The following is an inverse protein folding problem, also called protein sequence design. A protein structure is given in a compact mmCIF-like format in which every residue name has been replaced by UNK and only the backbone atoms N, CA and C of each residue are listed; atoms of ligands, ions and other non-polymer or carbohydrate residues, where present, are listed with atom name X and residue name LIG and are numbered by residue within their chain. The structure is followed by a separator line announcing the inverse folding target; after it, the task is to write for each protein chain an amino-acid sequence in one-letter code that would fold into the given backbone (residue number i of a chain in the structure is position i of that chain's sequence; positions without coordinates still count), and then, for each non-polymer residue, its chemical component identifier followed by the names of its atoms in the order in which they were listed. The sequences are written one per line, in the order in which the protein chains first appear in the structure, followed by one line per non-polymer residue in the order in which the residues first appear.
data_IF_335326982528
#
_entry.id   IF_335326982528
#
_cell.length_a   1.000
_cell.length_b   1.000
_cell.length_c   1.000
_cell.angle_alpha   90.00
_cell.angle_beta   90.00
_cell.angle_gamma   90.00
#
_symmetry.space_group_name_H-M   'P 1'
#
loop_
_entity.id
_entity.type
_entity.pdbx_description
1 polymer ?
#
# COMPACT_ATOMS: atom_id res chain seq x y z
N UNK A 1 2.62 -15.67 -13.55
CA UNK A 1 2.24 -14.31 -13.12
C UNK A 1 2.01 -13.76 -14.39
N UNK A 2 0.65 -13.10 -14.37
CA UNK A 2 -0.13 -12.97 -15.51
C UNK A 2 0.40 -11.51 -16.08
N UNK A 3 -0.20 -11.09 -17.65
CA UNK A 3 0.58 -9.99 -17.78
C UNK A 3 0.33 -8.13 -17.18
N UNK A 4 -1.00 -8.95 -16.70
CA UNK A 4 -1.86 -7.60 -15.76
C UNK A 4 -1.24 -7.20 -14.37
N UNK A 5 -0.80 -8.33 -14.26
CA UNK A 5 0.44 -8.17 -12.54
C UNK A 5 1.33 -7.76 -12.68
N UNK A 6 1.85 -7.59 -14.09
CA UNK A 6 3.16 -6.68 -14.45
C UNK A 6 3.50 -5.66 -14.56
N UNK A 7 2.19 -5.32 -15.19
CA UNK A 7 1.72 -3.75 -15.14
C UNK A 7 1.66 -2.83 -13.88
N UNK A 8 1.52 -3.40 -12.68
CA UNK A 8 1.11 -2.82 -11.19
C UNK A 8 2.70 -2.97 -10.58
N UNK A 9 3.83 -3.36 -11.05
CA UNK A 9 5.02 -3.69 -10.72
C UNK A 9 5.55 -2.01 -10.27
N UNK A 10 5.88 -2.07 -9.10
CA UNK A 10 6.97 -0.65 -8.60
C UNK A 10 8.01 -1.09 -9.61
N UNK A 11 8.36 0.09 -10.66
CA UNK A 11 9.58 0.37 -11.60
C UNK A 11 10.84 0.10 -10.59
N UNK A 12 10.63 0.27 -9.11
CA UNK A 12 11.97 -0.05 -8.61
C UNK A 12 11.98 -1.87 -7.66
N UNK A 13 12.00 -2.10 -9.19
CA UNK A 13 11.92 -4.00 -8.18
C UNK A 13 13.16 -4.15 -7.86
N UNK A 14 14.33 -4.03 -8.34
CA UNK A 14 15.45 -4.00 -7.40
C UNK A 14 15.92 -3.10 -6.87
N UNK A 15 15.61 -1.93 -7.24
CA UNK A 15 16.03 -0.40 -7.26
C UNK A 15 16.21 0.08 -5.59
N UNK A 16 17.07 0.37 -5.08
CA UNK A 16 16.94 1.60 -3.30
C UNK A 16 15.77 2.80 -3.38
N UNK A 17 15.53 2.88 -2.93
CA UNK A 17 14.07 3.76 -2.88
C UNK A 17 15.05 4.52 -1.52
N UNK A 18 14.90 5.89 -1.45
CA UNK A 18 15.89 6.44 -0.70
C UNK A 18 14.21 7.27 0.35
N UNK A 19 14.22 7.04 1.07
CA UNK A 19 12.95 7.54 2.63
C UNK A 19 13.83 8.73 3.23
N UNK A 20 13.27 9.78 2.56
CA UNK A 20 14.18 11.06 3.41
C UNK A 20 13.25 11.08 4.21
N UNK A 21 13.16 11.38 5.43
CA UNK A 21 12.03 12.27 6.04
C UNK A 21 11.64 12.03 7.83
N UNK A 22 10.71 12.47 8.35
CA UNK A 22 10.08 11.67 9.33
C UNK A 22 8.62 10.97 9.29
N UNK A 23 8.78 9.76 9.16
CA UNK A 23 7.70 8.91 8.37
C UNK A 23 6.79 8.06 10.00
N UNK A 24 5.62 8.88 10.43
CA UNK A 24 4.82 8.27 11.64
C UNK A 24 3.81 7.17 11.29
N UNK A 25 4.67 5.73 11.29
CA UNK A 25 3.63 4.94 11.74
C UNK A 25 2.90 4.24 12.27
N UNK A 26 1.63 4.72 12.53
CA UNK A 26 0.56 4.69 13.76
C UNK A 26 0.48 3.28 13.56
N UNK A 27 0.88 1.94 14.52
CA UNK A 27 -0.37 0.36 14.07
C UNK A 27 -1.27 0.81 14.93
N UNK A 28 -2.41 0.25 14.16
CA UNK A 28 -3.79 0.14 14.25
C UNK A 28 -4.18 -1.10 15.45
N UNK A 29 -4.49 -0.57 16.40
CA UNK A 29 -4.60 -2.19 17.07
C UNK A 29 -5.09 -3.20 16.40
N UNK A 30 -6.03 -3.29 15.66
CA UNK A 30 -5.70 -4.35 14.96
C UNK A 30 -4.89 -5.24 14.36
N UNK A 31 -3.81 -4.60 13.95
CA UNK A 31 -2.89 -5.00 13.05
C UNK A 31 -1.75 -5.30 14.28
N UNK A 32 -1.69 -4.84 15.08
CA UNK A 32 -0.78 -4.70 16.53
C UNK A 32 -1.52 -6.31 17.04
N UNK A 33 -2.53 -7.00 16.70
CA UNK A 33 -3.63 -8.27 17.10
C UNK A 33 -3.21 -9.12 16.26
N UNK A 34 -2.28 -8.92 14.87
CA UNK A 34 -2.08 -9.60 14.12
C UNK A 34 -3.25 -9.80 13.05
N UNK A 35 -4.48 -9.20 12.95
CA UNK A 35 -4.90 -9.20 12.14
C UNK A 35 -4.75 -8.24 10.70
N UNK A 36 -5.36 -8.94 9.63
CA UNK A 36 -5.14 -8.33 8.07
C UNK A 36 -5.80 -6.69 8.12
N UNK A 37 -5.32 -6.06 7.58
CA UNK A 37 -5.96 -4.65 7.45
C UNK A 37 -7.41 -5.22 5.91
N UNK A 38 -8.38 -4.85 5.60
CA UNK A 38 -9.27 -4.93 5.04
C UNK A 38 -9.02 -4.53 3.99
N UNK A 39 -9.18 -5.61 2.56
CA UNK A 39 -8.80 -4.90 1.23
C UNK A 39 -9.46 -4.11 1.02
N UNK A 40 -9.22 -2.53 0.46
CA UNK A 40 -9.87 -1.56 -0.14
C UNK A 40 -10.79 -1.87 -1.21
N UNK A 41 -11.64 -1.59 -1.23
CA UNK A 41 -12.78 -1.99 -2.30
C UNK A 41 -12.06 -0.98 -3.67
N UNK A 42 -11.89 -1.39 -4.53
CA UNK A 42 -11.50 -0.85 -6.12
C UNK A 42 -12.21 0.36 -6.32
N UNK A 43 -13.74 0.23 -6.00
CA UNK A 43 -15.01 0.69 -6.54
C UNK A 43 -15.27 2.01 -5.85
N UNK A 44 -14.49 2.28 -4.88
CA UNK A 44 -14.89 3.18 -3.45
C UNK A 44 -13.26 3.94 -3.62
N UNK A 45 -11.86 3.85 -4.31
CA UNK A 45 -10.70 4.26 -4.25
C UNK A 45 -10.71 5.85 -4.62
N UNK A 46 -11.78 6.95 -5.02
CA UNK A 46 -11.78 7.90 -5.93
C UNK A 46 -12.98 9.08 -5.20
N UNK A 47 -13.56 9.00 -4.01
CA UNK A 47 -14.78 9.48 -3.28
C UNK A 47 -14.11 10.64 -2.02
N UNK A 48 -12.80 10.17 -1.63
CA UNK A 48 -12.25 10.63 -0.62
C UNK A 48 -12.02 12.13 -0.85
N UNK A 49 -11.86 12.90 -1.90
CA UNK A 49 -11.44 14.16 -2.39
C UNK A 49 -12.10 15.46 -2.19
N UNK A 50 -13.63 15.18 -1.83
CA UNK A 50 -14.61 16.25 -2.42
C UNK A 50 -14.82 16.23 -0.89
#
# INVERSE_FOLDING_TARGET
MKSEDVAHLSPLSFGHINMLGRYAFTLPEIIARGELRPLRDPRTAGIDDL
#
